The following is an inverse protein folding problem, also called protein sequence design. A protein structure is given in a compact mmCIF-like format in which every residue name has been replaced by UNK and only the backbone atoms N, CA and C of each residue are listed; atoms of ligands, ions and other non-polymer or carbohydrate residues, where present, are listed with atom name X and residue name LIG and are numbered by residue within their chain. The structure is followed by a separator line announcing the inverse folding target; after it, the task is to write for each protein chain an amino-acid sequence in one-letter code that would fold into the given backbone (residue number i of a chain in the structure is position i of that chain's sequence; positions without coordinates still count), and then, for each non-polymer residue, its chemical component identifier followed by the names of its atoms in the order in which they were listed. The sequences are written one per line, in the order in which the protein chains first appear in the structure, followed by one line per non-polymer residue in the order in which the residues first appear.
data_IF_633423614256
#
_entry.id   IF_633423614256
#
_cell.length_a   1.000
_cell.length_b   1.000
_cell.length_c   1.000
_cell.angle_alpha   90.00
_cell.angle_beta   90.00
_cell.angle_gamma   90.00
#
_symmetry.space_group_name_H-M   'P 1'
#
loop_
_entity.id
_entity.type
_entity.pdbx_description
1 polymer ?
#
# COMPACT_ATOMS: atom_id res chain seq x y z
N UNK A 1 -0.06 -9.29 -23.09
CA UNK A 1 0.63 -8.06 -22.88
C UNK A 1 1.02 -7.72 -21.72
N UNK A 2 2.84 -8.08 -21.55
CA UNK A 2 3.11 -7.21 -20.29
C UNK A 2 3.29 -6.08 -19.62
N UNK A 3 2.06 -6.27 -18.90
CA UNK A 3 2.04 -4.59 -18.50
C UNK A 3 4.03 -4.13 -17.93
N UNK A 4 4.22 -3.14 -18.46
CA UNK A 4 5.50 -2.55 -18.35
C UNK A 4 5.66 -2.37 -16.85
N UNK A 5 5.21 -2.85 -15.27
CA UNK A 5 5.56 -2.39 -14.07
C UNK A 5 6.42 -3.15 -13.74
N UNK A 6 6.91 -4.30 -14.31
CA UNK A 6 8.17 -4.89 -13.73
C UNK A 6 7.05 -6.13 -12.90
N UNK A 7 8.31 -7.07 -12.04
CA UNK A 7 7.61 -8.58 -10.95
C UNK A 7 6.55 -8.02 -10.19
N UNK A 8 5.81 -8.28 -9.59
CA UNK A 8 4.67 -8.11 -8.67
C UNK A 8 5.32 -7.48 -7.44
N UNK A 9 6.86 -8.33 -6.87
CA UNK A 9 7.83 -7.92 -5.97
C UNK A 9 7.94 -6.17 -6.68
N UNK A 10 8.15 -6.07 -7.43
CA UNK A 10 8.56 -4.16 -8.17
C UNK A 10 7.55 -3.48 -7.97
N UNK A 11 6.08 -4.03 -8.07
CA UNK A 11 4.82 -3.14 -8.14
C UNK A 11 4.85 -3.35 -6.35
N UNK A 12 4.97 -3.92 -5.67
CA UNK A 12 4.87 -4.03 -4.21
C UNK A 12 5.72 -2.62 -3.94
N UNK A 13 7.09 -2.83 -3.94
CA UNK A 13 8.12 -1.92 -3.59
C UNK A 13 7.91 -0.82 -4.36
N UNK A 14 7.20 -0.72 -5.00
CA UNK A 14 6.92 1.26 -5.72
C UNK A 14 5.94 1.81 -5.22
N UNK A 15 5.24 0.58 -4.60
CA UNK A 15 3.82 1.20 -4.03
C UNK A 15 4.10 1.86 -2.36
N UNK A 16 5.17 0.84 -2.12
CA UNK A 16 5.50 1.12 -0.54
C UNK A 16 6.35 2.25 -0.58
N UNK A 17 7.22 2.55 -1.86
CA UNK A 17 7.90 4.18 -1.82
C UNK A 17 7.31 5.47 -1.76
N UNK A 18 6.46 5.37 -2.87
CA UNK A 18 5.41 6.32 -3.33
C UNK A 18 4.16 6.52 -1.87
N UNK A 19 4.27 5.67 -1.09
CA UNK A 19 3.36 6.02 0.12
C UNK A 19 4.68 6.66 0.77
N UNK A 20 5.85 5.99 1.01
CA UNK A 20 6.40 6.32 2.24
C UNK A 20 6.88 7.56 1.63
N UNK A 21 6.81 8.05 -0.19
CA UNK A 21 7.39 9.44 -0.21
C UNK A 21 6.89 10.72 -0.27
N UNK A 22 5.49 9.99 -0.17
CA UNK A 22 4.39 11.37 -0.57
C UNK A 22 3.40 11.30 0.76
N UNK A 23 3.57 10.52 1.75
CA UNK A 23 2.64 10.63 2.95
C UNK A 23 3.71 10.74 4.26
N UNK A 24 3.07 11.73 5.49
CA UNK A 24 3.96 11.36 6.90
C UNK A 24 4.56 10.16 6.99
N UNK A 25 3.92 8.60 6.52
CA UNK A 25 3.78 7.54 7.44
C UNK A 25 4.86 7.34 7.77
N UNK A 26 5.01 6.86 8.89
CA UNK A 26 6.02 5.67 9.28
C UNK A 26 6.31 4.10 8.67
N UNK A 27 7.63 4.16 8.59
CA UNK A 27 7.24 2.61 7.97
C UNK A 27 6.78 1.76 8.78
N UNK A 28 6.72 1.50 10.24
CA UNK A 28 5.87 0.77 11.21
C UNK A 28 4.19 0.91 11.11
N UNK A 29 4.25 2.08 10.63
CA UNK A 29 2.27 2.39 10.09
C UNK A 29 2.35 1.66 8.66
N UNK A 30 2.73 2.06 7.76
CA UNK A 30 3.06 1.25 6.45
C UNK A 30 2.71 -0.06 6.59
N UNK A 31 3.82 -0.92 7.40
CA UNK A 31 3.92 -2.12 7.89
C UNK A 31 2.75 -2.85 8.08
N UNK A 32 1.53 -2.21 8.72
CA UNK A 32 0.87 -2.30 8.81
C UNK A 32 -1.07 -2.06 8.47
N UNK A 33 -0.61 -1.36 7.66
CA UNK A 33 -1.85 -1.31 6.25
C UNK A 33 -2.42 -2.67 6.00
N UNK A 34 -3.77 -2.85 5.89
CA UNK A 34 -4.63 -3.96 5.47
C UNK A 34 -5.16 -3.65 4.73
N UNK A 35 -6.15 -4.44 4.00
CA UNK A 35 -6.82 -3.88 2.66
C UNK A 35 -8.02 -2.97 3.27
N UNK A 36 -8.47 -4.03 4.55
CA UNK A 36 -9.57 -2.62 5.60
C UNK A 36 -9.09 -1.21 5.73
N UNK A 37 -8.25 -0.56 5.31
CA UNK A 37 -7.32 0.44 5.76
C UNK A 37 -7.83 0.96 4.26
N UNK A 38 -7.65 1.10 3.65
CA UNK A 38 -7.83 1.09 2.00
C UNK A 38 -9.28 1.36 1.40
N UNK A 39 -9.45 2.64 0.88
CA UNK A 39 -10.58 3.26 0.51
C UNK A 39 -10.65 3.80 -0.89
N UNK A 40 -11.27 3.46 -1.86
CA UNK A 40 -11.03 4.15 -3.19
C UNK A 40 -12.53 4.66 -3.42
N UNK A 41 -12.37 5.97 -3.50
CA UNK A 41 -13.43 6.54 -3.71
C UNK A 41 -13.26 7.37 -4.88
N UNK A 42 -14.22 7.23 -6.56
CA UNK A 42 -13.99 8.26 -7.66
C UNK A 42 -12.28 8.09 -7.93
N UNK A 43 -11.58 9.08 -8.05
CA UNK A 43 -10.22 9.29 -8.26
C UNK A 43 -9.51 9.84 -7.16
N UNK A 44 -9.70 9.15 -6.09
CA UNK A 44 -9.37 8.92 -4.56
C UNK A 44 -8.91 7.97 -4.06
N UNK A 45 -8.03 7.89 -3.45
CA UNK A 45 -7.58 6.48 -2.50
C UNK A 45 -7.46 7.65 -1.11
N UNK A 46 -7.92 6.15 0.11
CA UNK A 46 -7.74 7.22 1.39
C UNK A 46 -7.00 6.01 1.66
N UNK A 47 -6.16 6.37 2.66
CA UNK A 47 -5.49 5.32 3.63
C UNK A 47 -5.68 5.47 4.99
N UNK A 48 -6.05 4.77 5.90
CA UNK A 48 -6.84 5.01 6.94
C UNK A 48 -5.46 4.04 7.60
N UNK A 49 -4.79 5.50 8.65
CA UNK A 49 -3.61 4.47 9.72
C UNK A 49 -3.67 5.38 10.96
N UNK A 50 -3.43 4.08 11.73
CA UNK A 50 -3.29 4.62 13.65
C UNK A 50 -1.74 5.08 13.93
N UNK A 51 -1.76 6.35 14.13
CA UNK A 51 -0.49 6.48 15.02
C UNK A 51 -0.19 6.78 16.00
N UNK A 52 0.79 5.20 16.57
CA UNK A 52 0.93 5.95 18.02
C UNK A 52 2.02 6.39 18.56
N UNK A 53 2.02 7.32 19.22
CA UNK A 53 3.80 8.41 19.67
C UNK A 53 2.95 8.60 21.06
N UNK A 54 3.88 8.01 22.49
CA UNK A 54 3.84 8.08 23.39
C UNK A 54 2.82 8.21 24.16
N UNK A 55 1.57 8.40 23.76
CA UNK A 55 0.18 8.88 24.16
C UNK A 55 -0.79 8.15 23.63
N UNK A 56 -2.23 7.97 23.52
CA UNK A 56 -3.26 7.35 23.28
C UNK A 56 -3.29 7.17 21.66
N UNK A 57 -3.49 6.06 20.72
CA UNK A 57 -3.77 5.93 19.49
C UNK A 57 -4.98 6.85 19.03
N UNK A 58 -3.96 7.70 18.12
CA UNK A 58 -5.16 8.33 16.69
C UNK A 58 -5.00 8.19 15.44
N UNK A 59 -6.35 8.07 15.20
CA UNK A 59 -6.46 7.72 13.67
C UNK A 59 -6.64 9.00 12.59
N UNK A 60 -5.72 8.84 11.67
CA UNK A 60 -5.41 9.70 10.86
C UNK A 60 -5.67 9.27 9.40
N UNK A 61 -6.48 10.31 8.28
CA UNK A 61 -6.72 9.58 7.11
C UNK A 61 -5.65 10.42 6.10
N UNK A 62 -4.95 9.68 5.35
CA UNK A 62 -4.14 9.86 4.04
C UNK A 62 -4.49 9.55 2.78
N UNK A 63 -4.55 11.21 2.43
CA UNK A 63 -5.70 11.29 0.80
C UNK A 63 -4.99 11.53 -0.31
N UNK A 64 -4.85 10.46 -0.95
CA UNK A 64 -4.50 10.74 -2.27
C UNK A 64 -5.19 10.63 -3.42
N UNK A 65 -4.86 11.93 -4.50
CA UNK A 65 -5.46 11.92 -5.80
C UNK A 65 -5.05 11.29 -6.71
N UNK A 66 -5.55 10.43 -7.59
CA UNK A 66 -5.75 9.66 -9.03
C UNK A 66 -5.14 11.12 -10.00
N UNK A 67 -3.92 11.18 -10.54
CA UNK A 67 -3.53 11.57 -11.18
C UNK A 67 -2.62 10.57 -12.38
N UNK A 68 -3.52 11.64 -13.88
CA UNK A 68 -2.45 11.21 -15.04
C UNK A 68 -1.27 11.19 -15.48
N UNK A 69 -0.52 10.32 -14.27
CA UNK A 69 0.97 9.97 -14.37
C UNK A 69 1.09 8.81 -14.85
N UNK A 70 2.45 8.48 -15.21
CA UNK A 70 3.31 7.26 -15.08
C UNK A 70 3.26 6.66 -13.79
N UNK A 71 3.65 7.13 -13.26
CA UNK A 71 3.48 6.88 -11.53
C UNK A 71 2.26 7.31 -10.55
N UNK A 72 1.09 6.93 -10.96
CA UNK A 72 0.08 7.09 -10.16
C UNK A 72 -0.34 5.88 -8.78
N UNK A 73 -0.18 6.56 -7.55
CA UNK A 73 -0.22 5.59 -6.78
C UNK A 73 -1.40 4.86 -6.45
N UNK A 74 -2.58 5.88 -6.85
CA UNK A 74 -3.67 5.22 -7.09
C UNK A 74 -4.05 3.86 -7.98
N UNK A 75 -3.41 4.15 -8.92
CA UNK A 75 -3.26 2.92 -9.82
C UNK A 75 -2.51 1.89 -9.58
N UNK A 76 -1.03 2.08 -9.14
CA UNK A 76 0.07 1.24 -8.83
C UNK A 76 -0.57 0.60 -7.27
N UNK A 77 -1.19 1.25 -6.62
CA UNK A 77 -2.19 0.40 -5.50
C UNK A 77 -2.84 -0.43 -6.04
N UNK A 78 -4.15 -0.31 -6.93
CA UNK A 78 -4.96 -0.74 -7.23
C UNK A 78 -4.58 -2.00 -8.31
N UNK A 79 -3.38 -2.28 -8.87
CA UNK A 79 -2.66 -3.07 -9.38
C UNK A 79 -2.19 -4.15 -8.65
N UNK A 80 -1.07 -3.42 -7.42
CA UNK A 80 -0.82 -4.39 -6.56
C UNK A 80 -1.77 -5.16 -5.66
N UNK A 81 -3.56 -4.66 -4.98
CA UNK A 81 -4.14 -5.43 -4.80
C UNK A 81 -4.60 -6.62 -5.59
N UNK A 82 -4.72 -6.35 -6.78
CA UNK A 82 -4.69 -7.21 -7.19
C UNK A 82 -3.85 -8.38 -8.22
N UNK A 83 -2.62 -8.11 -7.72
CA UNK A 83 -1.87 -8.69 -8.18
C UNK A 83 -2.19 -10.08 -7.24
N UNK A 84 -1.13 -11.75 -7.83
CA UNK A 84 -1.80 -12.71 -7.14
C UNK A 84 -0.90 -13.48 -5.62
N UNK A 85 -0.09 -12.39 -5.55
CA UNK A 85 0.77 -12.42 -4.47
C UNK A 85 0.24 -11.53 -3.36
N UNK A 86 -0.72 -10.70 -3.82
CA UNK A 86 -1.41 -9.97 -2.48
C UNK A 86 -2.83 -10.80 -2.23
N UNK A 87 -2.43 -11.99 -1.93
CA UNK A 87 -4.09 -13.31 -2.08
C UNK A 87 -4.09 -13.10 -0.48
N UNK A 88 -4.04 -12.07 0.39
CA UNK A 88 -3.79 -11.60 1.89
C UNK A 88 -5.34 -11.14 2.44
N UNK A 89 -6.32 -11.86 3.74
CA UNK A 89 -7.31 -11.64 3.79
C UNK A 89 -7.25 -10.03 3.83
N UNK A 90 -8.58 -10.10 4.57
CA UNK A 90 -8.99 -8.65 4.58
C UNK A 90 -8.27 -7.74 5.54
N UNK A 91 -8.09 -8.58 6.71
CA UNK A 91 -7.46 -8.11 8.39
C UNK A 91 -5.89 -7.97 7.87
N UNK A 92 -5.35 -8.62 7.05
CA UNK A 92 -4.15 -9.30 6.91
C UNK A 92 -3.19 -8.11 6.31
N UNK A 93 -1.86 -7.76 6.57
CA UNK A 93 -1.07 -6.87 5.81
C UNK A 93 -0.34 -6.95 4.80
N UNK A 94 -1.00 -5.83 3.81
CA UNK A 94 -0.77 -6.00 2.57
C UNK A 94 0.78 -6.09 2.38
N UNK A 95 1.70 -6.43 2.59
CA UNK A 95 2.54 -6.37 2.02
C UNK A 95 3.45 -8.09 2.26
N UNK A 96 3.70 -8.51 1.37
CA UNK A 96 4.29 -9.32 1.06
C UNK A 96 5.66 -9.73 1.89
N UNK A 97 6.52 -11.03 2.11
CA UNK A 97 8.03 -10.89 2.61
C UNK A 97 8.11 -12.06 1.58
N UNK A 98 8.99 -11.85 0.84
CA UNK A 98 10.10 -12.74 -0.17
C UNK A 98 11.04 -13.23 0.53
N UNK A 99 11.39 -12.66 1.62
CA UNK A 99 12.95 -13.82 1.93
C UNK A 99 12.40 -14.68 3.08
N UNK A 100 10.96 -15.03 3.79
CA UNK A 100 10.65 -15.78 4.29
C UNK A 100 10.61 -17.20 3.78
N UNK A 101 9.81 -17.39 2.15
CA UNK A 101 9.65 -18.12 1.81
C UNK A 101 10.77 -18.77 1.20
N UNK A 102 12.21 -18.18 0.92
CA UNK A 102 13.12 -18.69 0.47
C UNK A 102 13.83 -19.69 1.31
N UNK A 103 13.24 -19.98 2.68
CA UNK A 103 13.87 -21.23 3.62
C UNK A 103 12.44 -22.49 3.36
N UNK A 104 11.44 -22.46 2.99
CA UNK A 104 10.70 -23.34 2.79
C UNK A 104 10.85 -24.05 1.23
#
# INVERSE_FOLDING_TARGET
MRSGLGTEKDLMRRTMGLIMAFSATRMVELARITRNDIIFRDEIMIIKTVMKKYQKPKHFEITFNKRQISCCLVDTMKSWLSAEECTKKLDEVIWWDYERKKKL
#
